data_IF_689233515256
#
_entry.id   IF_689233515256
#
_cell.length_a   1.000
_cell.length_b   1.000
_cell.length_c   1.000
_cell.angle_alpha   90.00
_cell.angle_beta   90.00
_cell.angle_gamma   90.00
#
_symmetry.space_group_name_H-M   'P 1'
#
loop_
_entity.id
_entity.type
_entity.pdbx_description
1 polymer ?
#
# COMPACT_ATOMS: atom_id res chain seq x y z
N UNK A 1 3.43 -0.18 -8.75
CA UNK A 1 4.70 0.40 -7.46
C UNK A 1 4.02 -0.26 -6.70
N UNK A 2 5.18 -0.78 -5.58
CA UNK A 2 5.52 -1.47 -4.38
C UNK A 2 4.29 -1.01 -3.52
N UNK A 3 3.24 -0.12 -3.47
CA UNK A 3 1.93 0.09 -2.66
C UNK A 3 1.18 -1.27 -3.34
N UNK A 4 0.85 -0.70 -4.69
CA UNK A 4 0.12 -1.54 -5.28
C UNK A 4 -0.04 -3.41 -5.37
N UNK A 5 1.17 -3.60 -5.33
CA UNK A 5 2.01 -4.88 -5.29
C UNK A 5 1.54 -5.76 -3.85
N UNK A 6 1.72 -4.98 -3.11
CA UNK A 6 1.43 -5.03 -1.52
C UNK A 6 -0.24 -5.46 -1.71
N UNK A 7 -0.82 -4.34 -1.89
CA UNK A 7 -2.26 -4.41 -2.09
C UNK A 7 -2.87 -5.62 -2.49
N UNK A 8 -2.33 -6.35 -3.78
CA UNK A 8 -2.51 -7.46 -4.75
C UNK A 8 -2.54 -8.58 -3.94
N UNK A 9 -1.29 -8.45 -3.64
CA UNK A 9 -0.76 -9.71 -2.80
C UNK A 9 -1.70 -10.09 -1.66
N UNK A 10 -2.40 -9.14 -1.07
CA UNK A 10 -3.09 -9.14 0.42
C UNK A 10 -4.32 -9.76 -0.22
N UNK A 11 -4.70 -9.24 -1.37
CA UNK A 11 -6.05 -9.48 -2.36
C UNK A 11 -6.27 -11.35 -2.25
N UNK A 12 -4.61 -11.63 -3.05
CA UNK A 12 -4.45 -13.36 -4.05
C UNK A 12 -4.50 -13.86 -2.55
N UNK A 13 -4.06 -13.51 -0.98
CA UNK A 13 -3.89 -14.14 0.00
C UNK A 13 -5.61 -14.29 0.41
N UNK A 14 -6.56 -13.75 0.23
CA UNK A 14 -8.28 -13.48 0.60
C UNK A 14 -8.09 -12.98 1.83
N UNK A 15 -7.07 -11.93 2.08
CA UNK A 15 -7.53 -10.96 3.23
C UNK A 15 -7.76 -9.18 2.73
N UNK A 16 -7.86 -9.23 1.61
CA UNK A 16 -8.47 -7.90 0.79
C UNK A 16 -9.68 -8.62 -0.29
N UNK A 17 -11.28 -7.74 -0.47
CA UNK A 17 -11.88 -7.92 -1.60
C UNK A 17 -11.53 -6.85 -2.24
N UNK A 18 -12.42 -7.04 -3.54
CA UNK A 18 -12.14 -6.22 -4.55
C UNK A 18 -13.14 -4.83 -4.45
N UNK A 19 -13.39 -3.52 -4.41
CA UNK A 19 -13.56 -2.36 -3.78
C UNK A 19 -12.96 -1.72 -2.75
N UNK A 20 -12.84 -2.58 -1.83
CA UNK A 20 -12.10 -2.04 -0.30
C UNK A 20 -11.01 -1.31 -0.60
N UNK A 21 -11.42 -0.31 0.45
CA UNK A 21 -10.66 1.22 0.62
C UNK A 21 -9.42 0.39 2.08
N UNK A 22 -8.13 1.22 1.07
CA UNK A 22 -6.96 0.90 2.46
C UNK A 22 -6.17 1.92 2.72
N UNK A 23 -5.77 1.83 3.49
CA UNK A 23 -4.46 3.37 4.08
C UNK A 23 -3.51 3.00 4.14
N UNK A 24 -2.38 2.96 3.04
CA UNK A 24 -0.66 2.21 3.16
C UNK A 24 -0.15 3.26 3.62
N UNK A 25 0.71 2.84 4.38
CA UNK A 25 2.50 3.99 4.91
C UNK A 25 3.37 3.39 4.31
N UNK A 26 4.30 4.17 3.66
CA UNK A 26 5.38 3.71 3.28
C UNK A 26 6.70 5.10 3.50
N UNK A 27 7.59 4.42 3.25
CA UNK A 27 8.49 5.68 2.93
C UNK A 27 8.75 5.95 1.35
N UNK A 28 8.21 6.67 0.73
CA UNK A 28 8.38 7.17 -0.80
C UNK A 28 9.70 7.89 -1.19
N UNK A 29 10.14 8.14 -0.33
CA UNK A 29 11.39 9.07 -0.22
C UNK A 29 12.83 8.32 -0.22
N UNK A 30 13.71 7.79 -0.96
CA UNK A 30 14.91 7.04 -0.37
C UNK A 30 15.99 7.92 -0.21
N UNK A 31 16.17 9.48 -0.11
CA UNK A 31 16.99 10.50 0.23
C UNK A 31 17.06 11.14 0.98
N UNK A 32 15.93 10.84 2.63
CA UNK A 32 15.96 11.58 3.59
C UNK A 32 16.24 10.29 4.53
N UNK A 33 17.33 10.84 5.57
CA UNK A 33 17.32 10.00 6.57
C UNK A 33 15.80 10.29 7.64
N UNK A 34 15.16 9.08 7.56
CA UNK A 34 14.00 9.53 7.89
C UNK A 34 13.57 7.27 7.47
N UNK A 35 12.36 7.00 8.10
CA UNK A 35 11.84 5.52 7.62
C UNK A 35 10.27 5.78 6.73
N UNK A 36 9.09 5.91 7.54
CA UNK A 36 7.81 5.61 6.72
C UNK A 36 7.32 7.30 7.05
N UNK A 37 6.87 7.77 5.71
CA UNK A 37 7.22 9.15 5.62
C UNK A 37 5.88 9.86 4.85
N UNK A 38 4.88 8.87 4.06
CA UNK A 38 4.09 8.42 3.22
C UNK A 38 2.54 8.24 3.69
N UNK A 39 1.48 8.20 3.61
CA UNK A 39 0.26 7.55 3.70
C UNK A 39 -0.66 7.77 2.15
N UNK A 40 -0.99 6.49 1.85
CA UNK A 40 -1.95 7.04 0.59
C UNK A 40 -3.68 6.25 1.00
N UNK A 41 -4.55 6.51 0.74
CA UNK A 41 -5.71 5.84 0.51
C UNK A 41 -5.39 5.11 -0.97
N UNK A 42 -5.76 3.77 -1.01
CA UNK A 42 -5.76 3.24 -2.65
C UNK A 42 -7.15 2.77 -2.21
N UNK A 43 -8.40 1.89 -3.44
CA UNK A 43 -8.82 0.62 -4.33
C UNK A 43 -8.28 -0.19 -4.56
N UNK A 44 -8.56 -1.00 -3.85
CA UNK A 44 -8.13 -2.78 -3.95
C UNK A 44 -9.12 -3.04 -5.69
N UNK A 45 -8.35 -3.36 -6.19
CA UNK A 45 -9.13 -3.69 -7.81
C UNK A 45 -9.23 -5.03 -7.59
#
# INVERSE_FOLDING_TARGET
VAAHEAVNLLRDKGYLVSGDLVIVTQGDVMSTVGSTNTTRILTVE
#
